data_IF_884438466964
#
_entry.id   IF_884438466964
#
_cell.length_a   1.000
_cell.length_b   1.000
_cell.length_c   1.000
_cell.angle_alpha   90.00
_cell.angle_beta   90.00
_cell.angle_gamma   90.00
#
_symmetry.space_group_name_H-M   'P 1'
#
loop_
_entity.id
_entity.type
_entity.pdbx_description
1 polymer ?
#
# COMPACT_ATOMS: atom_id res chain seq x y z
N UNK A 1 18.62 4.18 -3.39
CA UNK A 1 16.97 4.60 -2.43
C UNK A 1 15.86 5.29 -3.12
N UNK A 2 15.02 4.65 -3.50
CA UNK A 2 14.05 4.67 -4.94
C UNK A 2 12.99 5.26 -3.94
N UNK A 3 12.63 6.51 -4.56
CA UNK A 3 11.24 7.35 -3.61
C UNK A 3 10.28 7.16 -4.90
N UNK A 4 8.94 6.80 -4.84
CA UNK A 4 7.98 6.41 -6.12
C UNK A 4 6.65 7.61 -5.77
N UNK A 5 6.29 7.78 -6.54
CA UNK A 5 4.88 7.99 -6.34
C UNK A 5 3.84 7.50 -6.59
N UNK A 6 2.70 6.57 -5.02
CA UNK A 6 2.10 5.77 -5.15
C UNK A 6 0.81 5.68 -4.72
N UNK A 7 -0.23 5.10 -5.07
CA UNK A 7 -1.85 5.30 -4.97
C UNK A 7 -2.18 3.88 -4.11
N UNK A 8 -2.93 4.14 -3.25
CA UNK A 8 -2.93 2.89 -2.37
C UNK A 8 -4.42 2.97 -1.85
N UNK A 9 -5.21 2.25 -1.96
CA UNK A 9 -6.31 2.02 -1.74
C UNK A 9 -6.90 1.31 -0.21
N UNK A 10 -7.38 2.16 0.83
CA UNK A 10 -7.80 1.54 1.70
C UNK A 10 -9.27 1.41 2.29
N UNK A 11 -9.52 1.00 2.89
CA UNK A 11 -11.22 1.01 3.81
C UNK A 11 -11.12 2.29 4.54
N UNK A 12 -12.27 3.01 4.54
CA UNK A 12 -12.58 4.35 5.57
C UNK A 12 -12.08 4.52 6.84
N UNK A 13 -12.29 3.15 7.82
CA UNK A 13 -11.72 2.92 8.86
C UNK A 13 -10.65 2.79 9.14
N UNK A 14 -9.70 3.06 7.88
CA UNK A 14 -8.40 2.87 8.63
C UNK A 14 -7.45 4.32 7.99
N UNK A 15 -8.57 5.73 8.02
CA UNK A 15 -8.04 7.06 7.38
C UNK A 15 -6.91 7.48 8.25
N UNK A 16 -7.14 7.32 9.51
CA UNK A 16 -6.26 7.80 10.98
C UNK A 16 -5.10 7.18 10.62
N UNK A 17 -4.79 5.73 10.30
CA UNK A 17 -4.04 5.26 10.36
C UNK A 17 -3.04 5.66 9.34
N UNK A 18 -3.64 5.73 8.13
CA UNK A 18 -2.91 6.45 6.89
C UNK A 18 -2.74 7.72 7.03
N UNK A 19 -3.28 8.92 7.90
CA UNK A 19 -2.92 10.07 7.69
C UNK A 19 -1.67 10.08 8.87
N UNK A 20 -1.44 9.06 9.56
CA UNK A 20 -0.06 9.16 10.64
C UNK A 20 0.93 8.63 9.89
N UNK A 21 0.59 7.66 8.68
CA UNK A 21 1.83 6.93 8.19
C UNK A 21 1.92 8.32 7.10
N UNK A 22 1.20 9.21 6.16
CA UNK A 22 1.85 9.29 4.93
C UNK A 22 1.29 11.08 5.57
N UNK A 23 0.81 11.68 6.13
CA UNK A 23 0.39 13.05 6.77
C UNK A 23 -0.51 13.36 5.98
N UNK A 24 -0.68 14.65 6.08
CA UNK A 24 -1.41 15.66 5.40
C UNK A 24 -0.93 16.81 4.79
N UNK A 25 0.46 17.00 4.15
CA UNK A 25 0.77 18.18 3.79
C UNK A 25 1.74 17.16 2.31
N UNK A 26 1.85 16.41 2.04
CA UNK A 26 2.88 15.27 1.39
C UNK A 26 1.89 14.70 0.77
N UNK A 27 0.47 14.10 1.24
CA UNK A 27 0.03 13.47 0.45
C UNK A 27 -1.75 13.56 0.50
N UNK A 28 -2.31 13.06 -0.65
CA UNK A 28 -3.09 13.61 -1.27
C UNK A 28 -4.47 12.51 -1.19
N UNK A 29 -5.51 13.14 -0.55
CA UNK A 29 -6.44 11.73 -0.04
C UNK A 29 -8.05 11.88 -1.21
N UNK A 30 -7.96 10.80 -1.46
CA UNK A 30 -9.75 10.83 -2.40
C UNK A 30 -10.55 9.92 -1.77
N UNK A 31 -12.06 10.26 -1.74
CA UNK A 31 -13.04 9.53 -1.55
C UNK A 31 -13.19 8.05 -3.11
N UNK A 32 -13.34 7.38 -2.58
CA UNK A 32 -13.13 6.31 -3.75
C UNK A 32 -14.58 5.28 -3.19
N UNK A 33 -15.77 5.74 -3.43
CA UNK A 33 -17.06 5.60 -2.94
C UNK A 33 -17.36 5.78 -1.84
N UNK A 34 -17.99 4.96 -1.01
CA UNK A 34 -18.94 5.36 0.05
C UNK A 34 -18.12 4.63 1.14
N UNK A 35 -17.35 3.40 0.90
CA UNK A 35 -16.73 2.98 1.60
C UNK A 35 -14.99 2.75 1.81
N UNK A 36 -14.37 3.41 1.03
CA UNK A 36 -12.65 3.07 0.75
C UNK A 36 -12.28 4.73 0.06
N UNK A 37 -11.06 5.05 0.10
CA UNK A 37 -10.79 6.34 -0.16
C UNK A 37 -9.17 5.87 -0.51
N UNK A 38 -8.80 6.28 -1.20
CA UNK A 38 -7.45 6.66 -2.00
C UNK A 38 -6.27 7.57 -1.65
N UNK A 39 -4.83 7.20 -0.96
CA UNK A 39 -3.79 8.18 -0.91
C UNK A 39 -3.01 8.07 -1.99
N UNK A 40 -2.46 9.69 -2.32
CA UNK A 40 -1.39 9.23 -3.08
C UNK A 40 -0.01 10.05 -2.32
N UNK A 41 0.91 9.19 -2.44
CA UNK A 41 1.93 10.02 -1.46
C UNK A 41 2.97 9.61 -2.17
N UNK A 42 4.36 10.01 -1.81
CA UNK A 42 5.92 9.42 -2.34
C UNK A 42 6.46 8.94 -1.31
N UNK A 43 6.75 7.79 -1.22
CA UNK A 43 7.26 7.02 -0.16
C UNK A 43 8.79 6.47 -0.75
N UNK A 44 9.44 5.93 -0.09
CA UNK A 44 10.31 4.88 -0.24
C UNK A 44 9.98 3.30 -0.76
N UNK A 45 10.10 3.04 -1.83
CA UNK A 45 9.72 1.16 -2.26
C UNK A 45 10.76 0.42 -1.41
N UNK A 46 10.30 -0.51 -0.69
CA UNK A 46 11.32 -1.26 0.37
C UNK A 46 10.74 -2.32 1.20
N UNK A 47 11.16 -3.48 1.27
CA UNK A 47 10.59 -4.74 2.11
C UNK A 47 9.57 -4.15 3.12
N UNK A 48 10.24 -3.38 3.48
CA UNK A 48 9.42 -2.74 4.94
C UNK A 48 8.10 -1.74 4.49
N UNK A 49 8.13 -1.45 3.32
CA UNK A 49 6.84 -0.50 3.01
C UNK A 49 5.84 -1.48 2.62
N UNK A 50 6.28 -2.33 1.79
CA UNK A 50 5.46 -3.67 1.39
C UNK A 50 5.51 -4.45 2.28
N UNK A 51 5.66 -4.94 3.56
CA UNK A 51 5.48 -5.75 4.65
C UNK A 51 4.35 -4.65 5.58
N UNK A 52 3.98 -3.22 5.53
CA UNK A 52 3.10 -2.61 5.85
C UNK A 52 2.43 -2.30 5.24
N UNK A 53 1.77 -2.23 4.64
CA UNK A 53 0.73 -2.79 3.49
C UNK A 53 0.06 -4.08 3.36
N UNK A 54 1.12 -4.92 3.31
CA UNK A 54 0.21 -5.90 3.07
C UNK A 54 -0.30 -6.45 4.50
N UNK A 55 0.46 -5.95 5.80
CA UNK A 55 -0.22 -6.25 7.05
C UNK A 55 -1.87 -6.02 7.16
N UNK A 56 -2.02 -5.06 6.13
CA UNK A 56 -3.85 -4.76 6.64
C UNK A 56 -4.54 -5.58 5.63
N UNK A 57 -4.01 -6.54 4.94
CA UNK A 57 -4.31 -7.46 4.42
C UNK A 57 -5.23 -7.12 3.15
N UNK A 58 -6.59 -7.50 2.85
CA UNK A 58 -7.49 -7.13 1.66
C UNK A 58 -7.96 -5.68 1.72
N UNK A 59 -7.75 -5.59 3.28
CA UNK A 59 -7.93 -3.49 3.72
C UNK A 59 -7.32 -2.50 3.36
N UNK A 60 -6.31 -2.79 2.52
CA UNK A 60 -5.37 -2.19 1.79
C UNK A 60 -4.64 -2.84 0.89
N UNK A 61 -4.25 -1.69 -0.62
CA UNK A 61 -4.23 -1.83 -2.22
C UNK A 61 -3.56 -1.39 -2.89
N UNK A 62 -2.21 -1.64 -2.80
CA UNK A 62 -1.59 -0.46 -3.94
C UNK A 62 -2.12 -0.72 -5.42
N UNK A 63 -2.65 0.54 -5.93
CA UNK A 63 -3.67 0.38 -6.97
C UNK A 63 -2.48 1.18 -7.98
N UNK A 64 -1.89 2.04 -7.89
CA UNK A 64 -0.62 2.41 -9.08
C UNK A 64 0.70 2.74 -8.37
N UNK A 65 1.67 2.83 -8.91
CA UNK A 65 2.00 2.55 -10.82
C UNK A 65 2.25 1.16 -10.62
N UNK A 66 1.73 0.45 -11.95
CA UNK A 66 1.61 -0.44 -12.01
C UNK A 66 3.25 -1.67 -11.72
N UNK A 67 4.10 -0.86 -11.92
CA UNK A 67 6.00 -1.34 -11.59
C UNK A 67 5.79 -1.51 -9.78
N UNK A 68 4.94 -0.89 -9.56
CA UNK A 68 5.03 -1.00 -7.83
C UNK A 68 4.14 -2.02 -7.09
N UNK A 69 3.25 -2.08 -8.28
CA UNK A 69 1.97 -3.17 -8.33
C UNK A 69 2.78 -4.60 -8.34
N UNK A 70 3.70 -4.26 -9.28
CA UNK A 70 4.69 -5.67 -9.38
C UNK A 70 5.52 -6.29 -8.38
N UNK A 71 6.52 -5.50 -8.11
CA UNK A 71 6.80 -5.66 -6.65
C UNK A 71 6.03 -6.11 -5.66
N UNK A 72 4.75 -5.51 -5.51
CA UNK A 72 3.76 -6.16 -4.43
C UNK A 72 3.77 -7.63 -4.65
N UNK A 73 3.16 -7.68 -6.26
CA UNK A 73 2.85 -9.36 -6.17
C UNK A 73 4.21 -9.90 -5.94
N UNK A 74 5.75 -9.62 -6.74
CA UNK A 74 6.40 -10.46 -6.32
C UNK A 74 7.07 -10.96 -5.00
N UNK A 75 6.79 -9.71 -4.27
CA UNK A 75 6.73 -9.90 -2.66
C UNK A 75 5.79 -10.77 -2.08
N UNK A 76 4.76 -10.84 -2.28
CA UNK A 76 3.41 -11.64 -2.15
C UNK A 76 4.08 -13.18 -2.17
N UNK A 77 4.50 -13.10 -3.60
CA UNK A 77 5.15 -14.86 -3.70
C UNK A 77 5.91 -15.44 -3.33
N UNK A 78 7.25 -14.46 -3.27
CA UNK A 78 8.27 -14.82 -2.18
C UNK A 78 8.06 -15.41 -0.70
N UNK A 79 7.01 -14.46 0.15
CA UNK A 79 6.60 -14.95 0.90
C UNK A 79 5.69 -16.19 0.85
N UNK A 80 4.91 -16.39 0.07
CA UNK A 80 3.98 -17.74 -0.31
C UNK A 80 4.90 -19.14 -0.40
N UNK A 81 5.93 -18.72 -1.23
CA UNK A 81 6.78 -19.75 -1.12
C UNK A 81 7.45 -20.45 0.06
N UNK A 82 7.07 -19.49 0.88
CA UNK A 82 7.69 -20.66 2.64
C UNK A 82 6.61 -21.36 3.05
N UNK A 83 5.49 -20.97 2.54
CA UNK A 83 4.39 -21.59 2.98
C UNK A 83 3.22 -23.11 1.84
N UNK A 84 4.08 -23.33 1.19
CA UNK A 84 3.88 -24.35 0.10
C UNK A 84 5.04 -25.69 0.64
N UNK A 85 3.88 -26.37 -0.41
CA UNK A 85 4.34 -27.80 0.15
C UNK A 85 4.53 -28.45 1.48
N UNK A 86 4.44 -27.93 1.98
CA UNK A 86 4.86 -27.94 2.84
C UNK A 86 4.43 -29.20 3.75
#
# INVERSE_FOLDING_TARGET
MLFRSVRIRFINPLLDTAIERFGTKDAIYSADGNSHFIVAATVEISDQFLAWVCGFRKKATIIAPSDVVEDMKNFLSDISDRYKNE
#
